data_IF_579206315718
#
_entry.id   IF_579206315718
#
_cell.length_a   1.000
_cell.length_b   1.000
_cell.length_c   1.000
_cell.angle_alpha   90.00
_cell.angle_beta   90.00
_cell.angle_gamma   90.00
#
_symmetry.space_group_name_H-M   'P 1'
#
loop_
_entity.id
_entity.type
_entity.pdbx_description
1 polymer ?
#
# COMPACT_ATOMS: atom_id res chain seq x y z
N UNK A 1 14.89 5.13 4.85
CA UNK A 1 13.59 6.18 3.81
C UNK A 1 12.31 6.40 5.04
N UNK A 2 12.39 7.03 5.53
CA UNK A 2 10.97 7.82 6.49
C UNK A 2 9.96 7.43 5.52
N UNK A 3 9.23 6.42 5.82
CA UNK A 3 7.83 6.62 5.23
C UNK A 3 6.97 7.71 6.45
N UNK A 4 7.15 8.66 5.72
CA UNK A 4 5.94 9.72 6.01
C UNK A 4 3.97 8.83 6.23
N UNK A 5 4.42 8.12 7.63
CA UNK A 5 3.01 7.96 7.80
C UNK A 5 2.05 8.62 9.02
N UNK A 6 1.37 9.10 8.98
CA UNK A 6 0.54 9.57 10.34
C UNK A 6 1.34 8.75 11.02
N UNK A 7 0.92 9.36 13.27
CA UNK A 7 1.47 9.26 14.11
C UNK A 7 0.40 8.02 14.23
N UNK A 8 1.12 6.83 14.74
CA UNK A 8 0.14 5.86 15.18
C UNK A 8 0.64 6.13 16.97
N UNK A 9 -0.34 5.80 17.62
CA UNK A 9 -0.76 5.70 18.96
C UNK A 9 -0.13 4.66 19.61
N UNK A 10 0.84 4.46 20.65
CA UNK A 10 1.11 3.54 21.14
C UNK A 10 0.05 2.80 22.42
N UNK A 11 -0.04 1.69 22.82
CA UNK A 11 -0.87 1.02 23.68
C UNK A 11 -0.94 1.94 24.87
N UNK A 12 -0.05 2.55 25.56
CA UNK A 12 0.23 3.01 26.91
C UNK A 12 1.21 4.18 27.01
N UNK A 13 0.70 5.34 27.36
CA UNK A 13 1.96 6.28 28.04
C UNK A 13 1.65 6.67 29.00
N UNK A 14 2.67 7.20 29.65
CA UNK A 14 2.78 7.57 31.24
C UNK A 14 1.76 9.03 31.72
N UNK A 15 2.06 9.70 30.58
CA UNK A 15 1.21 10.52 30.53
C UNK A 15 -0.71 10.25 29.95
N UNK A 16 -1.49 10.04 30.64
CA UNK A 16 -3.00 9.91 30.30
C UNK A 16 -3.53 10.79 29.55
N UNK A 17 -3.24 12.22 29.64
CA UNK A 17 -3.75 13.46 29.52
C UNK A 17 -3.13 13.39 27.66
N UNK A 18 -1.77 13.15 27.33
CA UNK A 18 -1.34 13.27 25.89
C UNK A 18 -1.73 12.22 24.95
N UNK A 19 -1.78 11.08 25.59
CA UNK A 19 -2.68 9.95 24.85
C UNK A 19 -3.24 9.98 24.98
N UNK A 20 -4.92 10.37 25.27
CA UNK A 20 -6.09 10.84 24.95
C UNK A 20 -6.05 11.71 23.82
N UNK A 21 -5.04 12.84 23.87
CA UNK A 21 -5.07 13.53 22.74
C UNK A 21 -5.02 13.24 21.51
N UNK A 22 -3.56 12.21 21.34
CA UNK A 22 -3.03 11.75 20.05
C UNK A 22 -4.07 10.89 19.75
N UNK A 23 -4.86 9.78 20.36
CA UNK A 23 -5.68 8.70 20.36
C UNK A 23 -6.53 10.01 19.48
N UNK A 24 -7.79 11.46 19.85
CA UNK A 24 -8.45 11.80 19.20
C UNK A 24 -7.73 12.45 18.24
N UNK A 25 -6.57 12.78 18.10
CA UNK A 25 -5.75 13.57 16.87
C UNK A 25 -5.63 12.27 15.53
N UNK A 26 -5.51 11.20 16.34
CA UNK A 26 -5.06 9.77 15.23
C UNK A 26 -6.53 9.05 14.55
N UNK A 27 -7.66 9.34 15.37
CA UNK A 27 -9.65 8.89 15.26
C UNK A 27 -9.49 9.92 13.83
N UNK A 28 -9.37 11.54 14.14
CA UNK A 28 -9.92 12.47 13.55
C UNK A 28 -8.83 12.35 12.11
N UNK A 29 -7.87 12.24 12.06
CA UNK A 29 -6.94 11.81 10.85
C UNK A 29 -7.18 10.09 10.33
N UNK A 30 -8.12 9.20 10.57
CA UNK A 30 -8.39 8.29 10.07
C UNK A 30 -9.77 8.45 9.50
N UNK A 31 -10.80 9.37 10.09
CA UNK A 31 -11.75 9.87 9.16
C UNK A 31 -11.74 10.46 8.15
N UNK A 32 -10.47 11.42 7.92
CA UNK A 32 -10.40 12.64 6.86
C UNK A 32 -9.36 11.59 5.59
N UNK A 33 -9.32 10.06 6.06
CA UNK A 33 -8.79 9.30 5.08
C UNK A 33 -7.40 9.43 5.26
N UNK A 34 -6.55 9.88 6.08
CA UNK A 34 -5.03 9.79 6.60
C UNK A 34 -4.87 8.27 7.33
N UNK A 35 -5.17 7.33 6.91
CA UNK A 35 -4.81 5.98 7.16
C UNK A 35 -3.76 5.14 6.28
N UNK A 36 -2.68 4.95 7.23
CA UNK A 36 -1.60 4.51 6.23
C UNK A 36 -1.84 3.13 5.92
N UNK A 37 -2.18 3.19 4.39
CA UNK A 37 -2.57 1.96 3.94
C UNK A 37 -1.71 2.45 2.79
N UNK A 38 -1.52 3.05 1.69
CA UNK A 38 -1.29 3.24 0.40
C UNK A 38 0.54 2.85 0.24
N UNK A 39 1.10 2.64 -0.54
CA UNK A 39 2.37 2.26 -1.11
C UNK A 39 2.48 2.53 -2.28
N UNK A 40 3.87 2.51 -3.02
CA UNK A 40 4.17 2.73 -4.43
C UNK A 40 4.54 1.54 -4.80
N UNK A 41 4.26 0.47 -5.61
CA UNK A 41 4.92 -0.35 -6.78
C UNK A 41 5.48 -0.01 -8.15
N UNK A 42 6.13 -0.34 -8.15
CA UNK A 42 6.49 -0.17 -9.71
C UNK A 42 6.81 -1.77 -10.55
N UNK A 43 6.30 -1.89 -11.15
CA UNK A 43 6.26 -3.15 -12.38
C UNK A 43 7.55 -3.52 -12.58
N UNK A 44 8.23 -5.03 -12.56
CA UNK A 44 9.25 -5.09 -13.40
C UNK A 44 9.27 -5.05 -14.64
N UNK A 45 10.00 -4.28 -15.40
CA UNK A 45 10.76 -4.73 -16.63
C UNK A 45 10.86 -5.95 -16.99
N UNK A 46 10.80 -6.34 -18.39
CA UNK A 46 11.49 -7.84 -18.55
C UNK A 46 10.61 -8.74 -18.18
N UNK A 47 9.71 -8.64 -16.89
CA UNK A 47 9.33 -10.07 -16.36
C UNK A 47 8.01 -10.02 -16.52
N UNK A 48 7.00 -11.10 -16.17
CA UNK A 48 5.83 -11.28 -16.20
C UNK A 48 5.40 -10.97 -15.05
N UNK A 49 5.76 -11.65 -13.87
CA UNK A 49 5.23 -11.41 -12.28
C UNK A 49 6.31 -10.26 -11.54
N UNK A 50 5.65 -9.51 -10.69
CA UNK A 50 6.32 -8.61 -9.51
C UNK A 50 6.02 -9.30 -8.37
N UNK A 51 6.86 -9.51 -6.95
CA UNK A 51 5.88 -9.57 -5.62
C UNK A 51 6.73 -8.47 -5.38
N UNK A 52 5.71 -7.67 -4.25
CA UNK A 52 5.49 -6.69 -3.34
C UNK A 52 5.47 -7.38 -2.06
N UNK A 53 6.40 -6.99 -1.21
CA UNK A 53 6.58 -7.21 0.05
C UNK A 53 6.02 -6.10 1.11
N UNK A 54 5.10 -6.25 1.59
CA UNK A 54 4.60 -5.19 2.89
C UNK A 54 4.17 -5.77 3.88
N UNK A 55 3.99 -5.79 5.24
CA UNK A 55 3.54 -6.62 6.25
C UNK A 55 2.18 -6.29 6.66
N UNK A 56 1.53 -5.10 5.85
CA UNK A 56 0.44 -4.99 6.18
C UNK A 56 -0.77 -5.95 4.95
N UNK A 57 -0.15 -6.83 3.93
CA UNK A 57 -0.80 -8.05 3.35
C UNK A 57 -0.87 -8.49 4.07
N UNK A 58 -2.49 -9.23 4.39
CA UNK A 58 -3.21 -10.13 4.94
C UNK A 58 -3.67 -10.98 3.72
N UNK A 59 -3.72 -12.17 3.89
CA UNK A 59 -4.73 -13.35 3.30
C UNK A 59 -5.74 -12.74 1.97
N UNK A 60 -6.90 -11.80 3.46
CA UNK A 60 -8.11 -11.41 2.68
C UNK A 60 -8.39 -9.62 2.49
N UNK A 61 -6.91 -9.50 2.85
CA UNK A 61 -6.48 -7.63 2.29
C UNK A 61 -6.92 -7.70 0.40
N UNK A 62 -8.29 -6.74 0.86
CA UNK A 62 -8.27 -5.91 -0.73
C UNK A 62 -7.15 -5.12 -1.13
N UNK A 63 -7.03 -5.44 -2.51
CA UNK A 63 -6.10 -4.78 -2.82
C UNK A 63 -6.23 -3.65 -3.96
N UNK A 64 -6.39 -2.19 -4.07
CA UNK A 64 -6.62 -1.15 -5.27
C UNK A 64 -5.90 -0.82 -6.05
N UNK A 65 -5.57 -0.23 -6.90
CA UNK A 65 -4.39 0.04 -7.80
C UNK A 65 -5.01 1.46 -8.52
N UNK A 66 -4.40 2.06 -8.19
CA UNK A 66 -4.37 3.91 -8.98
C UNK A 66 -2.64 4.05 -10.04
N UNK A 67 -3.54 3.78 -10.89
CA UNK A 67 -2.07 4.05 -12.30
C UNK A 67 -1.44 5.42 -11.63
N UNK A 68 -0.12 5.63 -11.81
CA UNK A 68 0.51 7.47 -11.44
C UNK A 68 1.31 7.26 -12.66
N UNK A 69 1.48 6.63 -13.90
CA UNK A 69 1.45 6.96 -14.93
C UNK A 69 0.91 6.11 -16.47
N UNK A 70 1.56 7.12 -17.35
CA UNK A 70 0.64 6.69 -18.80
C UNK A 70 1.25 4.99 -19.05
N UNK A 71 2.18 4.70 -18.52
CA UNK A 71 2.55 3.49 -19.21
C UNK A 71 2.21 2.64 -18.18
N UNK A 72 1.71 2.73 -16.52
CA UNK A 72 1.10 2.25 -15.38
C UNK A 72 -0.65 2.13 -15.81
N UNK A 73 -0.81 3.37 -16.65
CA UNK A 73 -2.43 3.01 -17.48
C UNK A 73 -2.76 2.18 -18.12
N UNK A 74 -1.84 1.83 -19.43
CA UNK A 74 -1.84 1.03 -20.32
C UNK A 74 -1.47 -0.67 -19.67
N UNK A 75 -1.07 -0.81 -18.83
CA UNK A 75 -0.74 -1.90 -18.10
C UNK A 75 -2.21 -2.37 -17.01
N UNK A 76 -3.14 -1.79 -16.79
CA UNK A 76 -4.10 -2.03 -16.24
C UNK A 76 -4.85 -3.34 -16.62
N UNK A 77 -4.79 -3.51 -18.27
CA UNK A 77 -6.24 -4.49 -18.67
C UNK A 77 -5.74 -5.73 -18.17
N UNK A 78 -4.49 -6.26 -17.86
CA UNK A 78 -3.62 -7.50 -17.69
C UNK A 78 -3.30 -7.68 -16.39
N UNK A 79 -3.28 -6.85 -15.20
CA UNK A 79 -2.53 -6.31 -14.06
C UNK A 79 -3.62 -7.08 -13.25
N UNK A 80 -3.76 -8.49 -12.07
CA UNK A 80 -4.00 -9.29 -11.18
C UNK A 80 -3.10 -9.76 -10.45
N UNK A 81 -3.56 -9.68 -9.32
CA UNK A 81 -2.97 -10.15 -8.10
C UNK A 81 -3.29 -12.10 -8.09
N UNK A 82 -1.92 -12.63 -8.59
CA UNK A 82 -1.92 -13.93 -8.57
C UNK A 82 -1.66 -14.83 -7.42
N UNK A 83 -1.14 -14.14 -6.62
CA UNK A 83 -0.83 -15.21 -5.37
C UNK A 83 -0.73 -14.10 -4.08
N UNK A 84 -1.60 -14.10 -2.89
CA UNK A 84 -1.47 -13.36 -1.58
C UNK A 84 -0.91 -14.63 -0.66
N UNK A 85 -0.23 -13.65 0.22
CA UNK A 85 0.30 -14.67 1.61
C UNK A 85 0.40 -13.60 2.66
N UNK A 86 0.54 -13.82 3.75
CA UNK A 86 1.01 -12.79 4.96
C UNK A 86 2.24 -12.05 4.55
N UNK A 87 2.54 -10.55 4.22
CA UNK A 87 3.61 -9.90 4.24
C UNK A 87 3.86 -10.21 2.48
N UNK A 88 3.46 -10.47 1.59
CA UNK A 88 3.30 -10.36 0.39
C UNK A 88 2.45 -10.68 -0.61
N UNK A 89 2.39 -10.36 -1.70
CA UNK A 89 1.95 -10.15 -2.47
C UNK A 89 2.70 -10.94 -4.56
N UNK A 90 1.99 -11.47 -5.24
CA UNK A 90 2.74 -11.46 -6.25
C UNK A 90 1.33 -10.80 -7.53
N UNK A 91 1.82 -10.10 -8.43
CA UNK A 91 1.27 -9.21 -9.28
C UNK A 91 1.96 -9.62 -10.63
N UNK A 92 0.56 -10.06 -11.54
CA UNK A 92 1.21 -10.56 -13.09
C UNK A 92 0.57 -9.46 -13.79
N UNK A 93 1.40 -9.32 -14.60
CA UNK A 93 1.22 -8.11 -15.89
C UNK A 93 2.42 -9.08 -17.16
N UNK A 94 1.37 -7.95 -18.29
CA UNK A 94 2.24 -7.95 -19.51
C UNK A 94 3.83 -8.13 -19.24
N UNK A 95 4.60 -8.68 -19.98
CA UNK A 95 6.06 -8.73 -20.15
C UNK A 95 6.13 -7.27 -21.29
N UNK A 96 6.83 -6.28 -20.38
CA UNK A 96 7.15 -5.20 -21.59
C UNK A 96 8.62 -4.84 -20.63
N UNK A 97 9.67 -4.31 -21.99
CA UNK A 97 10.68 -2.64 -21.26
C UNK A 97 10.35 -2.03 -20.89
N UNK A 98 9.30 -1.43 -20.62
CA UNK A 98 8.83 -0.51 -19.81
C UNK A 98 8.71 -0.08 -18.43
N UNK A 99 10.18 0.80 -17.94
CA UNK A 99 10.53 0.49 -16.91
C UNK A 99 9.75 1.77 -15.54
N UNK A 100 8.63 2.85 -16.05
CA UNK A 100 7.72 3.66 -15.11
C UNK A 100 6.65 3.08 -15.25
N UNK A 101 6.01 1.74 -14.68
CA UNK A 101 5.10 1.15 -14.12
C UNK A 101 4.73 1.22 -13.16
N UNK A 102 4.40 2.45 -12.78
CA UNK A 102 4.58 2.89 -11.01
C UNK A 102 2.74 3.17 -10.94
N UNK A 103 2.38 2.40 -9.97
CA UNK A 103 1.13 2.64 -9.25
C UNK A 103 1.04 2.74 -7.87
N UNK A 104 -0.01 3.74 -7.49
CA UNK A 104 -0.14 3.93 -6.24
C UNK A 104 -1.26 2.25 -5.65
N UNK A 105 -1.09 1.55 -4.20
CA UNK A 105 -1.90 0.73 -4.05
C UNK A 105 -2.00 1.09 -2.64
N UNK A 106 -2.95 0.36 -2.50
CA UNK A 106 -4.38 0.96 -1.45
C UNK A 106 -3.79 -0.64 -0.88
N UNK A 107 -3.83 -1.12 0.42
CA UNK A 107 -4.22 -1.88 1.20
C UNK A 107 -5.64 -2.21 2.41
N UNK A 108 -6.32 -2.66 2.41
CA UNK A 108 -7.74 -2.66 2.96
C UNK A 108 -7.93 -4.20 3.27
N UNK A 109 -7.94 -4.23 4.72
CA UNK A 109 -8.11 -5.49 5.28
C UNK A 109 -8.04 -5.61 6.66
#
# INVERSE_FOLDING_TARGET
MSTQGYPLVPLSMKNEAQHRQALALTTNNAAQGKINVSSQVTLAAGATTTTVKDSRIGATTVISFCPLTADAAAALSGLYVSAQVKGQMTLTHANTASTDRTFAVTFIG
#
